data_IF_523359138227
#
_entry.id   IF_523359138227
#
_cell.length_a   1.000
_cell.length_b   1.000
_cell.length_c   1.000
_cell.angle_alpha   90.00
_cell.angle_beta   90.00
_cell.angle_gamma   90.00
#
_symmetry.space_group_name_H-M   'P 1'
#
loop_
_entity.id
_entity.type
_entity.pdbx_description
1 polymer ?
#
# COMPACT_ATOMS: atom_id res chain seq x y z
N UNK A 1 -0.53 -22.58 5.98
CA UNK A 1 0.12 -22.44 6.03
C UNK A 1 0.54 -21.69 4.60
N UNK A 2 0.48 -20.27 4.83
CA UNK A 2 0.60 -19.40 3.78
C UNK A 2 1.67 -18.66 4.40
N UNK A 3 2.57 -19.06 3.50
CA UNK A 3 4.13 -18.10 3.65
C UNK A 3 4.56 -18.70 2.66
N UNK A 4 4.28 -17.98 1.33
CA UNK A 4 5.45 -18.05 -0.33
C UNK A 4 5.35 -17.16 -1.31
N UNK A 5 4.49 -16.22 -1.10
CA UNK A 5 4.17 -15.54 -2.14
C UNK A 5 4.65 -13.76 -2.04
N UNK A 6 4.28 -13.32 -1.26
CA UNK A 6 5.20 -12.05 -1.01
C UNK A 6 6.45 -11.88 -0.90
N UNK A 7 7.27 -12.42 -1.72
CA UNK A 7 8.96 -12.18 -2.44
C UNK A 7 8.71 -10.33 -2.59
N UNK A 8 10.11 -9.93 -1.71
CA UNK A 8 10.63 -8.78 -1.81
C UNK A 8 10.54 -8.56 -3.63
N UNK A 9 9.64 -7.72 -3.91
CA UNK A 9 9.93 -6.82 -5.61
C UNK A 9 8.65 -7.71 -6.24
N UNK A 10 7.11 -8.00 -4.97
CA UNK A 10 6.18 -8.39 -6.13
C UNK A 10 5.89 -7.55 -6.60
N UNK A 11 5.36 -7.36 -7.97
CA UNK A 11 5.10 -7.02 -9.35
C UNK A 11 3.96 -6.13 -8.49
N UNK A 12 3.27 -7.14 -7.82
CA UNK A 12 1.86 -6.52 -7.80
C UNK A 12 1.67 -5.12 -7.13
N UNK A 13 2.32 -5.36 -5.96
CA UNK A 13 2.52 -4.17 -4.49
C UNK A 13 2.59 -3.01 -5.50
N UNK A 14 4.04 -3.55 -6.53
CA UNK A 14 4.61 -2.12 -7.56
C UNK A 14 3.32 -1.50 -8.41
N UNK A 15 2.95 -2.34 -8.59
CA UNK A 15 1.62 -1.82 -9.59
C UNK A 15 0.74 -0.96 -8.86
N UNK A 16 -0.21 -1.91 -8.05
CA UNK A 16 -0.98 -1.14 -7.25
C UNK A 16 -0.62 0.03 -6.86
N UNK A 17 1.07 0.19 -6.10
CA UNK A 17 1.70 1.45 -5.65
C UNK A 17 1.46 2.78 -6.76
N UNK A 18 2.01 2.39 -8.21
CA UNK A 18 2.30 3.21 -9.29
C UNK A 18 1.54 3.61 -9.65
N UNK A 19 -0.19 2.75 -9.85
CA UNK A 19 -1.17 3.35 -10.28
C UNK A 19 -2.45 3.86 -9.24
N UNK A 20 -1.77 3.96 -8.24
CA UNK A 20 -3.10 4.80 -7.30
C UNK A 20 -2.51 5.28 -5.93
N UNK A 21 -1.21 5.08 -5.62
CA UNK A 21 -0.64 5.47 -4.35
C UNK A 21 -0.22 6.55 -4.53
N UNK A 22 0.84 6.75 -5.82
CA UNK A 22 1.91 7.54 -6.31
C UNK A 22 1.70 8.54 -6.72
N UNK A 23 0.13 9.19 -7.23
CA UNK A 23 -0.34 10.31 -7.47
C UNK A 23 -0.62 11.06 -6.05
N UNK A 24 -0.85 11.13 -5.10
CA UNK A 24 -0.72 11.93 -4.23
C UNK A 24 0.51 11.74 -3.00
N UNK A 25 1.13 10.36 -3.11
CA UNK A 25 2.33 10.19 -1.87
C UNK A 25 3.99 10.19 -2.58
N UNK A 26 3.83 10.59 -4.12
CA UNK A 26 4.88 11.04 -4.90
C UNK A 26 5.04 12.32 -5.10
N UNK A 27 3.77 13.00 -5.33
CA UNK A 27 3.32 14.72 -5.83
C UNK A 27 3.47 15.41 -4.55
N UNK A 28 3.69 14.91 -3.34
CA UNK A 28 3.10 15.94 -1.95
C UNK A 28 1.81 16.28 -1.39
N UNK A 29 1.16 15.93 -1.95
CA UNK A 29 -0.52 15.64 -2.06
C UNK A 29 -0.51 14.87 -0.43
N UNK A 30 -0.09 13.35 -0.50
CA UNK A 30 0.05 13.36 1.12
C UNK A 30 1.46 13.17 1.05
N UNK A 31 1.77 12.20 2.41
CA UNK A 31 3.29 12.41 3.25
C UNK A 31 3.65 11.29 2.28
N UNK A 32 5.29 11.45 2.03
CA UNK A 32 5.91 9.86 1.61
C UNK A 32 5.88 8.69 2.45
N UNK A 33 5.18 7.40 1.93
CA UNK A 33 5.44 6.38 2.49
C UNK A 33 6.29 5.43 2.00
N UNK A 34 7.30 5.68 0.86
CA UNK A 34 7.96 4.82 0.49
C UNK A 34 9.81 5.24 1.75
N UNK A 35 10.58 4.19 1.21
CA UNK A 35 11.51 5.08 2.39
C UNK A 35 11.73 4.78 4.20
N UNK A 36 10.46 3.97 4.49
CA UNK A 36 9.93 4.14 5.99
C UNK A 36 9.83 2.75 6.93
N UNK A 37 9.27 1.69 6.02
CA UNK A 37 9.07 0.52 6.29
C UNK A 37 7.76 0.31 7.02
N UNK A 38 6.88 0.83 6.78
CA UNK A 38 4.97 0.84 7.27
C UNK A 38 4.99 -0.24 7.80
N UNK A 39 4.25 -0.22 9.46
CA UNK A 39 3.59 -1.35 9.50
C UNK A 39 2.27 -1.38 8.30
N UNK A 40 2.61 -2.92 8.26
CA UNK A 40 1.39 -3.18 7.25
C UNK A 40 0.33 -3.32 7.55
N UNK A 41 -0.27 -3.61 8.61
CA UNK A 41 -1.33 -3.22 9.65
C UNK A 41 -1.95 -1.85 9.49
N UNK A 42 -1.20 -0.78 9.44
CA UNK A 42 -1.16 0.52 9.88
C UNK A 42 -1.64 1.17 8.06
N UNK A 43 -1.17 0.42 6.99
CA UNK A 43 -1.46 0.56 5.79
C UNK A 43 -2.79 0.21 5.35
N UNK A 44 -3.03 -1.28 6.14
CA UNK A 44 -4.61 -1.88 5.67
C UNK A 44 -5.71 -0.74 6.27
N UNK A 45 -5.08 -0.31 7.54
CA UNK A 45 -6.18 0.28 8.19
C UNK A 45 -6.68 2.02 7.54
N UNK A 46 -5.12 2.53 7.47
CA UNK A 46 -5.48 3.58 6.26
C UNK A 46 -6.52 3.47 5.18
N UNK A 47 -5.62 2.66 4.52
CA UNK A 47 -6.48 2.62 3.30
C UNK A 47 -8.26 2.02 3.06
N UNK A 48 -8.49 0.87 4.25
CA UNK A 48 -9.98 1.14 4.32
C UNK A 48 -10.92 1.78 5.03
N UNK A 49 -10.14 2.85 5.96
CA UNK A 49 -10.69 3.89 6.56
C UNK A 49 -10.78 5.22 6.37
N UNK A 50 -9.37 5.96 5.22
CA UNK A 50 -8.73 6.75 5.14
C UNK A 50 -7.79 7.13 6.28
N UNK A 51 -8.04 8.64 6.08
CA UNK A 51 -7.43 9.30 7.46
C UNK A 51 -7.12 10.85 7.06
N UNK A 52 -7.58 11.76 7.80
CA UNK A 52 -8.20 13.26 7.10
C UNK A 52 -8.60 13.15 5.90
N UNK A 53 -7.67 13.79 5.28
CA UNK A 53 -7.88 14.09 3.70
C UNK A 53 -7.90 12.96 2.69
N UNK A 54 -6.74 11.63 3.36
CA UNK A 54 -6.74 10.82 2.80
C UNK A 54 -8.10 9.88 1.96
N UNK A 55 -8.41 9.80 1.22
CA UNK A 55 -10.13 9.13 1.07
C UNK A 55 -9.66 7.24 1.46
N UNK A 56 -10.65 6.69 1.29
CA UNK A 56 -11.00 5.11 1.89
C UNK A 56 -11.61 4.91 0.75
N UNK A 57 -10.66 3.53 0.10
CA UNK A 57 -10.44 2.42 -0.89
C UNK A 57 -11.45 1.30 -0.53
N UNK A 58 -12.52 1.32 -1.17
CA UNK A 58 -12.99 -0.05 -1.88
C UNK A 58 -12.74 -1.06 -1.56
N UNK A 59 -12.94 -2.93 -1.53
CA UNK A 59 -12.36 -4.03 -1.75
C UNK A 59 -12.47 -4.34 -3.17
N UNK A 60 -13.46 -3.42 -4.00
CA UNK A 60 -14.05 -3.32 -5.87
C UNK A 60 -12.75 -2.51 -6.41
N UNK A 61 -11.83 -1.02 -5.30
CA UNK A 61 -10.60 -0.47 -5.89
C UNK A 61 -9.65 -0.98 -5.35
N UNK A 62 -9.80 -1.55 -4.45
CA UNK A 62 -8.01 -2.40 -4.39
C UNK A 62 -8.45 -3.23 -3.54
N UNK A 63 -8.06 -4.68 -4.55
CA UNK A 63 -8.38 -6.04 -3.47
C UNK A 63 -8.07 -6.23 -2.01
N UNK A 64 -8.34 -7.19 -1.50
CA UNK A 64 -7.51 -7.46 0.10
C UNK A 64 -5.78 -7.98 -0.86
N UNK A 65 -5.89 -9.00 -2.03
CA UNK A 65 -4.76 -9.37 -2.25
C UNK A 65 -4.04 -8.31 -2.79
N UNK A 66 -4.21 -7.27 -3.82
CA UNK A 66 -3.66 -6.03 -3.85
C UNK A 66 -3.10 -5.35 -2.57
N UNK A 67 -4.31 -5.08 -2.23
CA UNK A 67 -4.07 -4.43 -0.18
C UNK A 67 -2.84 -5.00 0.23
N UNK A 68 -2.71 -6.63 0.35
CA UNK A 68 -1.59 -7.12 1.16
C UNK A 68 -0.26 -6.71 0.44
N UNK A 69 -0.33 -7.05 -1.16
CA UNK A 69 0.47 -6.90 -2.10
C UNK A 69 1.85 -5.66 -1.81
N UNK A 70 0.78 -4.64 -1.49
CA UNK A 70 1.52 -3.10 -1.39
C UNK A 70 1.78 -2.98 -0.41
N UNK A 71 0.68 -3.56 0.71
CA UNK A 71 1.64 -3.40 2.06
C UNK A 71 2.80 -3.73 2.82
N UNK A 72 2.89 -5.15 2.13
CA UNK A 72 4.50 -5.89 2.38
C UNK A 72 5.39 -5.24 1.69
N UNK A 73 4.95 -4.41 0.21
CA UNK A 73 6.17 -3.73 -0.37
C UNK A 73 6.77 -2.42 -0.02
N UNK A 74 5.94 -1.43 0.60
CA UNK A 74 5.85 -0.47 1.75
C UNK A 74 6.35 -1.16 3.20
N UNK A 75 6.24 -2.04 3.75
CA UNK A 75 6.97 -2.16 5.09
C UNK A 75 8.55 -2.75 4.26
N UNK A 76 8.73 -3.55 2.98
CA UNK A 76 10.19 -3.62 2.67
C UNK A 76 11.16 -2.59 2.40
N UNK A 77 10.30 -1.30 1.52
CA UNK A 77 10.73 -0.25 1.61
C UNK A 77 11.21 0.62 3.17
N UNK A 78 12.57 0.51 3.10
CA UNK A 78 13.73 1.10 3.63
C UNK A 78 14.52 2.30 3.19
#
# INVERSE_FOLDING_TARGET
MVSALVRTGDPVGVQVYARTCAYCHDHGVGPAITHRGLDPAVVRLMVRHGGLAMPAFRPTEISDAELAAVSAMLEQSK
#
